data_IF_753179999995
#
_entry.id   IF_753179999995
#
_cell.length_a   1.000
_cell.length_b   1.000
_cell.length_c   1.000
_cell.angle_alpha   90.00
_cell.angle_beta   90.00
_cell.angle_gamma   90.00
#
_symmetry.space_group_name_H-M   'P 1'
#
loop_
_entity.id
_entity.type
_entity.pdbx_description
1 polymer ?
#
# COMPACT_ATOMS: atom_id res chain seq x y z
N UNK A 1 25.21 1.02 -2.80
CA UNK A 1 25.75 -0.09 -4.25
C UNK A 1 24.41 0.32 -5.29
N UNK A 2 24.98 0.11 -6.06
CA UNK A 2 24.08 0.47 -7.46
C UNK A 2 23.01 -0.47 -7.56
N UNK A 3 21.65 -0.34 -7.78
CA UNK A 3 20.56 -1.15 -7.66
C UNK A 3 20.42 -1.77 -9.32
N UNK A 4 19.87 -3.00 -9.53
CA UNK A 4 20.25 -3.72 -10.49
C UNK A 4 18.97 -3.68 -11.52
N UNK A 5 19.01 -3.91 -13.08
CA UNK A 5 17.70 -3.96 -13.50
C UNK A 5 17.01 -5.26 -13.90
N UNK A 6 15.55 -5.37 -13.28
CA UNK A 6 14.84 -6.92 -13.09
C UNK A 6 15.25 -7.64 -14.08
N UNK A 7 14.84 -9.04 -13.48
CA UNK A 7 15.36 -10.63 -14.50
C UNK A 7 13.65 -11.01 -14.31
N UNK A 8 12.76 -10.63 -15.34
CA UNK A 8 11.68 -11.47 -14.99
C UNK A 8 11.91 -13.08 -15.19
N UNK A 9 12.68 -13.50 -15.87
CA UNK A 9 12.75 -15.02 -16.24
C UNK A 9 11.08 -15.58 -17.05
N UNK A 10 11.55 -14.50 -18.38
CA UNK A 10 10.65 -15.42 -19.23
C UNK A 10 11.34 -16.25 -20.59
N UNK A 11 12.58 -16.51 -20.17
CA UNK A 11 12.87 -17.37 -21.16
C UNK A 11 12.61 -18.58 -21.88
N UNK A 12 11.57 -18.12 -22.94
CA UNK A 12 10.95 -19.58 -23.57
C UNK A 12 9.94 -19.85 -22.97
N UNK A 13 9.02 -18.84 -22.38
CA UNK A 13 7.80 -18.63 -22.07
C UNK A 13 6.99 -17.68 -23.16
N UNK A 14 5.66 -17.91 -23.55
CA UNK A 14 4.85 -17.22 -24.54
C UNK A 14 3.94 -16.33 -23.73
N UNK A 15 3.45 -14.98 -23.86
CA UNK A 15 2.29 -14.43 -23.11
C UNK A 15 1.32 -15.21 -23.47
N UNK A 16 0.20 -15.37 -21.88
CA UNK A 16 -0.69 -15.66 -21.77
C UNK A 16 -2.09 -15.48 -22.49
N UNK A 17 -1.63 -14.13 -22.91
CA UNK A 17 -2.99 -13.35 -24.13
C UNK A 17 -2.00 -11.61 -24.42
N UNK A 18 -2.31 -11.13 -25.17
CA UNK A 18 -2.02 -9.65 -25.87
C UNK A 18 -1.87 -8.86 -25.01
N UNK A 19 -2.92 -8.82 -23.68
CA UNK A 19 -2.57 -7.88 -22.81
C UNK A 19 -1.46 -8.16 -22.04
N UNK A 20 -1.20 -9.51 -21.21
CA UNK A 20 0.35 -9.95 -20.75
C UNK A 20 1.28 -9.48 -21.55
N UNK A 21 1.57 -9.73 -23.42
CA UNK A 21 2.26 -8.71 -24.19
C UNK A 21 2.89 -7.31 -23.92
N UNK A 22 1.79 -7.15 -24.20
CA UNK A 22 1.43 -5.38 -23.87
C UNK A 22 2.40 -4.63 -22.70
N UNK A 23 1.47 -5.49 -21.49
CA UNK A 23 2.56 -5.03 -19.95
C UNK A 23 3.59 -5.78 -19.68
N UNK A 24 4.01 -6.75 -20.63
CA UNK A 24 5.89 -7.20 -20.70
C UNK A 24 6.32 -5.58 -21.44
N UNK A 25 5.89 -5.77 -22.73
CA UNK A 25 7.07 -4.31 -23.49
C UNK A 25 6.72 -3.08 -22.87
N UNK A 26 5.95 -2.51 -21.80
CA UNK A 26 5.51 -2.20 -21.24
C UNK A 26 7.12 -1.78 -20.06
N UNK A 27 6.96 -2.68 -19.46
CA UNK A 27 8.06 -3.06 -17.88
C UNK A 27 9.26 -2.95 -19.21
N UNK A 28 9.60 -3.51 -19.89
CA UNK A 28 11.08 -3.34 -20.94
C UNK A 28 11.46 -2.48 -21.54
N UNK A 29 10.38 -1.16 -21.71
CA UNK A 29 10.99 -0.03 -22.50
C UNK A 29 11.52 1.03 -20.77
N UNK A 30 10.90 0.97 -19.38
CA UNK A 30 10.99 1.22 -18.89
C UNK A 30 12.03 1.04 -18.21
N UNK A 31 12.88 2.38 -16.97
CA UNK A 31 14.08 2.21 -16.77
C UNK A 31 14.04 1.93 -15.29
N UNK A 32 13.42 0.63 -14.95
CA UNK A 32 13.17 0.40 -14.00
C UNK A 32 14.55 -0.62 -12.97
N UNK A 33 14.70 0.22 -11.40
CA UNK A 33 15.36 -0.83 -11.07
C UNK A 33 14.69 -1.56 -10.04
N UNK A 34 15.63 -2.78 -9.12
CA UNK A 34 15.21 -3.74 -7.89
C UNK A 34 15.30 -2.79 -6.66
N UNK A 35 14.31 -2.74 -6.19
CA UNK A 35 14.53 -2.06 -4.31
C UNK A 35 14.25 -3.39 -3.62
N UNK A 36 13.49 -4.48 -4.34
CA UNK A 36 12.99 -5.93 -3.50
C UNK A 36 12.41 -6.32 -4.33
N UNK A 37 12.83 -7.88 -4.02
CA UNK A 37 12.66 -9.38 -5.14
C UNK A 37 12.55 -10.16 -4.11
N UNK A 38 11.65 -11.27 -4.87
CA UNK A 38 11.28 -12.38 -4.35
C UNK A 38 10.63 -13.66 -5.29
N UNK A 39 11.46 -14.62 -5.23
CA UNK A 39 11.33 -15.48 -6.41
C UNK A 39 11.23 -17.45 -6.14
N UNK A 40 10.02 -17.73 -6.71
CA UNK A 40 9.80 -19.62 -6.60
C UNK A 40 9.79 -19.71 -8.06
N UNK A 41 9.78 -20.91 -8.57
CA UNK A 41 9.69 -21.27 -10.05
C UNK A 41 8.69 -21.02 -10.42
N UNK A 42 7.86 -21.04 -9.98
CA UNK A 42 6.32 -20.36 -10.52
C UNK A 42 6.23 -19.10 -10.62
N UNK A 43 6.57 -17.71 -9.27
CA UNK A 43 6.01 -17.02 -9.06
C UNK A 43 7.37 -15.89 -9.14
N UNK A 44 7.34 -14.88 -9.57
CA UNK A 44 8.48 -13.13 -9.28
C UNK A 44 8.11 -12.19 -9.10
N UNK A 45 8.00 -11.69 -7.48
CA UNK A 45 7.65 -10.56 -7.49
C UNK A 45 8.85 -9.10 -7.21
N UNK A 46 8.04 -8.26 -7.55
CA UNK A 46 9.16 -7.24 -7.43
C UNK A 46 8.55 -5.92 -6.77
N UNK A 47 9.37 -4.83 -5.97
CA UNK A 47 9.08 -3.69 -5.93
C UNK A 47 10.16 -3.13 -6.86
N UNK A 48 9.99 -1.87 -8.33
CA UNK A 48 10.68 -1.41 -8.75
C UNK A 48 10.91 0.39 -8.41
N UNK A 49 12.03 0.58 -8.52
CA UNK A 49 12.09 2.17 -8.76
C UNK A 49 12.05 2.42 -10.47
N UNK A 50 11.34 3.69 -10.43
CA UNK A 50 11.16 3.89 -11.96
C UNK A 50 11.88 5.09 -12.08
N UNK A 51 13.02 5.27 -12.23
CA UNK A 51 14.50 5.83 -12.47
C UNK A 51 13.79 7.20 -13.63
N UNK A 52 13.14 6.96 -14.60
CA UNK A 52 12.26 7.47 -15.81
C UNK A 52 11.16 8.24 -14.89
N UNK A 53 10.73 8.36 -14.10
CA UNK A 53 9.25 8.69 -13.26
C UNK A 53 9.50 10.48 -13.25
N UNK A 54 10.66 11.25 -12.84
CA UNK A 54 10.90 12.63 -12.65
C UNK A 54 11.01 13.02 -13.82
N UNK A 55 10.87 12.75 -15.21
CA UNK A 55 10.52 13.38 -16.34
C UNK A 55 9.03 12.89 -16.96
N UNK A 56 8.17 12.14 -16.02
CA UNK A 56 7.31 11.75 -16.67
C UNK A 56 6.18 13.26 -16.05
N UNK A 57 4.99 12.84 -15.48
CA UNK A 57 4.20 13.45 -14.80
C UNK A 57 4.83 13.89 -13.91
N UNK A 58 4.09 14.90 -13.27
CA UNK A 58 5.24 15.36 -12.30
C UNK A 58 3.70 14.89 -10.72
N UNK A 59 5.24 14.64 -9.70
CA UNK A 59 4.39 13.79 -8.75
C UNK A 59 3.98 12.30 -8.72
N UNK A 60 4.14 11.87 -9.82
CA UNK A 60 3.87 10.50 -9.85
C UNK A 60 4.48 9.80 -9.08
N UNK A 61 3.70 8.56 -8.67
CA UNK A 61 4.26 7.41 -7.98
C UNK A 61 5.17 6.76 -9.11
N UNK A 62 6.77 6.57 -7.94
CA UNK A 62 7.98 6.24 -8.74
C UNK A 62 8.40 5.09 -8.04
N UNK A 63 7.18 4.34 -7.73
CA UNK A 63 7.32 2.30 -7.09
C UNK A 63 6.20 1.78 -8.08
N UNK A 64 6.91 0.71 -8.90
CA UNK A 64 6.32 0.05 -9.29
C UNK A 64 5.97 -1.42 -8.47
N UNK A 65 4.85 -1.86 -7.89
CA UNK A 65 4.77 -3.60 -8.28
C UNK A 65 4.79 -4.42 -9.01
N UNK A 66 5.00 -5.30 -9.02
CA UNK A 66 5.43 -6.21 -9.83
C UNK A 66 5.09 -7.90 -9.84
N UNK A 67 3.81 -8.28 -10.39
CA UNK A 67 4.00 -9.95 -10.01
C UNK A 67 3.93 -10.65 -11.31
N UNK A 68 5.25 -11.85 -11.74
CA UNK A 68 4.62 -12.42 -12.84
C UNK A 68 4.50 -13.93 -12.51
N UNK A 69 3.52 -14.19 -12.84
CA UNK A 69 3.04 -16.24 -12.91
C UNK A 69 3.81 -16.68 -14.10
N UNK A 70 3.79 -17.78 -13.53
CA UNK A 70 4.48 -19.04 -14.81
C UNK A 70 3.60 -20.45 -14.68
N UNK A 71 3.01 -20.29 -15.91
CA UNK A 71 2.41 -21.85 -16.73
C UNK A 71 3.73 -22.80 -16.95
N UNK A 72 4.10 -23.40 -16.26
CA UNK A 72 5.29 -24.60 -16.60
C UNK A 72 4.74 -25.69 -17.36
N UNK A 73 3.44 -25.96 -17.70
CA UNK A 73 2.92 -26.79 -18.17
C UNK A 73 2.61 -26.44 -19.71
N UNK A 74 1.45 -24.83 -19.50
CA UNK A 74 1.62 -24.51 -21.11
C UNK A 74 2.33 -23.50 -21.29
N UNK A 75 3.56 -23.50 -20.75
CA UNK A 75 5.00 -22.57 -21.42
C UNK A 75 4.41 -21.07 -21.40
N UNK A 76 3.20 -20.97 -20.61
CA UNK A 76 2.56 -19.32 -20.69
C UNK A 76 3.38 -18.48 -19.18
N UNK A 77 3.21 -17.35 -19.45
CA UNK A 77 3.58 -16.49 -18.30
C UNK A 77 1.95 -15.02 -18.50
N UNK A 78 1.78 -14.59 -17.04
CA UNK A 78 1.11 -13.82 -16.84
C UNK A 78 1.50 -12.40 -15.97
N UNK A 79 1.72 -11.20 -16.45
CA UNK A 79 2.19 -10.09 -15.44
C UNK A 79 1.44 -9.28 -15.10
N UNK A 80 0.70 -9.03 -13.82
CA UNK A 80 0.20 -7.92 -12.81
C UNK A 80 0.99 -6.61 -12.54
N UNK A 81 0.97 -5.73 -12.44
CA UNK A 81 1.63 -4.90 -12.07
C UNK A 81 0.93 -3.31 -11.84
N UNK A 82 1.02 -2.80 -10.71
CA UNK A 82 0.70 -1.27 -10.10
C UNK A 82 1.17 -0.42 -9.69
N UNK A 83 1.41 0.79 -10.33
CA UNK A 83 2.15 2.06 -9.55
C UNK A 83 1.53 2.43 -8.22
N UNK A 84 2.54 2.57 -7.17
CA UNK A 84 2.23 2.22 -5.66
C UNK A 84 3.42 3.83 -5.05
N UNK A 85 2.57 4.17 -4.37
CA UNK A 85 3.49 5.88 -3.90
C UNK A 85 4.38 5.62 -2.85
N UNK A 86 4.14 4.68 -1.97
CA UNK A 86 5.50 3.88 -1.03
C UNK A 86 5.61 2.39 -0.90
N UNK A 87 6.43 1.83 -0.66
CA UNK A 87 7.16 0.60 -0.74
C UNK A 87 6.24 0.08 0.32
N UNK A 88 5.65 0.07 2.03
CA UNK A 88 4.62 -0.61 2.04
C UNK A 88 2.88 -1.00 1.60
N UNK A 89 3.13 -0.28 0.70
CA UNK A 89 1.65 0.12 -0.36
C UNK A 89 2.00 -1.32 -1.54
N UNK A 90 3.31 -1.22 -1.63
CA UNK A 90 3.63 -2.23 -2.74
C UNK A 90 3.80 -3.49 -2.49
N UNK A 91 4.38 -3.55 -1.16
CA UNK A 91 4.46 -5.17 -0.09
C UNK A 91 2.85 -5.52 -0.22
N UNK A 92 2.20 -4.53 0.15
CA UNK A 92 0.81 -4.74 0.40
C UNK A 92 0.18 -5.81 -0.70
N UNK A 93 0.22 -5.44 -1.93
CA UNK A 93 -0.23 -5.13 -3.56
C UNK A 93 0.05 -6.47 -3.76
N UNK A 94 1.31 -6.90 -3.43
CA UNK A 94 1.99 -8.07 -4.08
C UNK A 94 1.88 -9.73 -2.80
N UNK A 95 1.72 -9.08 -1.29
CA UNK A 95 1.31 -10.02 -0.34
C UNK A 95 -0.45 -10.59 -1.31
N UNK A 96 -0.81 -9.71 -1.18
CA UNK A 96 -2.09 -10.08 -2.13
C UNK A 96 -2.74 -10.65 -3.00
N UNK A 97 -1.18 -11.21 -3.97
CA UNK A 97 -0.79 -11.75 -4.80
C UNK A 97 -0.42 -13.11 -4.42
N UNK A 98 0.14 -13.45 -3.63
CA UNK A 98 0.73 -14.48 -2.96
C UNK A 98 2.45 -14.26 -2.14
N UNK A 99 2.54 -13.24 -2.41
CA UNK A 99 4.16 -12.92 -1.83
C UNK A 99 3.94 -13.27 -0.50
N UNK A 100 5.23 -14.04 0.20
CA UNK A 100 5.06 -13.92 1.81
C UNK A 100 5.96 -12.45 2.26
N UNK A 101 4.91 -12.42 3.42
CA UNK A 101 5.33 -10.93 4.22
C UNK A 101 6.23 -10.39 4.62
N UNK A 102 7.37 -10.92 4.74
CA UNK A 102 8.33 -11.07 4.97
C UNK A 102 9.74 -11.71 3.91
N UNK A 103 9.30 -12.01 2.50
CA UNK A 103 10.15 -12.49 1.84
C UNK A 103 10.66 -10.95 0.30
N UNK A 104 10.11 -9.44 0.54
CA UNK A 104 10.18 -8.45 -0.18
C UNK A 104 10.60 -7.46 1.44
N UNK A 105 12.06 -7.30 1.75
CA UNK A 105 12.73 -6.45 2.14
C UNK A 105 13.64 -5.07 1.09
N UNK A 106 13.55 -4.10 1.16
CA UNK A 106 14.61 -3.09 0.32
C UNK A 106 15.77 -4.11 0.87
N UNK A 107 17.17 -3.33 0.14
CA UNK A 107 18.46 -4.00 -0.08
C UNK A 107 18.63 -2.95 0.95
N UNK A 108 19.34 -3.48 2.55
CA UNK A 108 20.05 -2.85 3.42
C UNK A 108 20.67 -1.70 3.07
N UNK A 109 20.56 -0.28 3.47
CA UNK A 109 21.04 0.57 3.71
C UNK A 109 20.52 1.87 2.21
N UNK A 110 19.55 1.36 1.76
CA UNK A 110 19.02 2.01 0.67
C UNK A 110 17.58 2.57 0.82
N UNK A 111 16.81 2.06 1.71
CA UNK A 111 15.58 3.07 2.12
C UNK A 111 14.77 2.11 3.67
N UNK A 112 15.93 3.09 4.55
CA UNK A 112 15.76 2.06 5.47
C UNK A 112 15.27 2.91 6.78
N UNK A 113 14.16 2.56 7.56
CA UNK A 113 12.96 3.22 8.40
C UNK A 113 14.12 3.95 9.23
N UNK A 114 13.93 4.80 9.72
CA UNK A 114 14.65 5.90 10.47
C UNK A 114 14.44 5.74 11.73
N UNK A 115 12.82 5.31 12.22
CA UNK A 115 12.72 4.72 13.37
C UNK A 115 11.72 3.80 13.83
N UNK A 116 11.39 3.43 14.70
CA UNK A 116 10.24 2.71 15.28
C UNK A 116 8.87 2.75 15.36
N UNK A 117 9.03 4.32 14.99
CA UNK A 117 7.14 4.75 14.35
C UNK A 117 7.02 4.59 12.99
N UNK A 118 8.06 4.72 12.45
CA UNK A 118 8.21 4.25 11.01
C UNK A 118 8.11 2.47 10.43
N UNK A 119 8.62 2.27 11.27
CA UNK A 119 8.78 0.46 11.32
C UNK A 119 7.27 0.20 11.80
N UNK A 120 6.89 0.47 12.59
CA UNK A 120 5.34 0.53 12.81
C UNK A 120 4.46 0.24 12.03
N UNK A 121 5.03 2.20 11.46
CA UNK A 121 3.33 2.38 10.55
C UNK A 121 3.62 1.71 9.11
N UNK A 122 4.47 1.26 8.73
CA UNK A 122 4.84 0.68 7.66
C UNK A 122 4.39 -0.91 7.60
N UNK A 123 4.43 -1.52 8.96
CA UNK A 123 4.38 -2.72 8.86
C UNK A 123 2.50 -3.12 9.09
N UNK A 124 1.97 -1.77 9.32
CA UNK A 124 0.40 -1.54 9.26
C UNK A 124 0.12 -1.68 8.23
N UNK A 125 0.81 -0.64 7.37
CA UNK A 125 0.47 -0.34 6.10
C UNK A 125 0.40 -1.68 5.11
N UNK A 126 1.30 -2.41 5.06
CA UNK A 126 2.12 -3.63 4.57
C UNK A 126 0.87 -4.67 4.82
N UNK A 127 0.16 -4.93 5.47
CA UNK A 127 -0.64 -5.71 6.39
C UNK A 127 -2.22 -5.03 6.32
N UNK A 128 -2.67 -3.73 5.71
CA UNK A 128 -3.80 -3.21 5.81
C UNK A 128 -4.51 -3.57 4.46
N UNK A 129 -3.65 -4.13 3.00
CA UNK A 129 -4.11 -5.13 1.88
C UNK A 129 -5.78 -4.06 1.52
N UNK A 130 -6.82 -4.56 1.56
CA UNK A 130 -7.72 -4.01 0.99
C UNK A 130 -8.56 -2.87 1.69
N UNK A 131 -8.33 -2.96 3.01
CA UNK A 131 -8.71 -1.95 4.00
C UNK A 131 -9.15 -0.61 3.52
N UNK A 132 -8.36 0.34 2.52
CA UNK A 132 -8.13 1.72 2.22
C UNK A 132 -8.18 1.47 1.13
N UNK A 133 -9.21 2.48 0.33
CA UNK A 133 -8.85 3.11 -0.66
C UNK A 133 -7.97 3.90 -0.90
N UNK A 134 -6.83 4.16 -2.15
CA UNK A 134 -6.41 4.99 -2.51
C UNK A 134 -7.16 6.43 -3.52
N UNK A 135 -6.83 7.56 -2.54
CA UNK A 135 -7.65 8.69 -3.23
C UNK A 135 -6.67 9.62 -4.30
N UNK A 136 -5.92 9.86 -3.69
CA UNK A 136 -4.41 10.33 -4.03
C UNK A 136 -3.04 10.53 -4.01
N UNK A 137 -2.27 10.58 -4.63
CA UNK A 137 -0.65 10.53 -4.22
C UNK A 137 0.05 11.84 -4.66
N UNK A 138 0.89 11.96 -4.29
CA UNK A 138 1.77 12.90 -5.11
C UNK A 138 3.13 12.92 -4.38
N UNK A 139 4.13 12.34 -5.12
CA UNK A 139 5.62 12.64 -4.82
C UNK A 139 6.40 14.11 -5.30
N UNK A 140 6.70 14.97 -4.15
CA UNK A 140 7.51 16.02 -4.31
C UNK A 140 8.89 15.60 -4.48
N UNK A 141 9.70 15.07 -5.59
CA UNK A 141 10.74 14.62 -5.57
C UNK A 141 11.95 15.50 -6.01
N UNK A 142 11.60 16.59 -6.10
CA UNK A 142 12.44 18.18 -6.15
C UNK A 142 12.47 18.95 -4.48
N UNK A 143 11.51 18.49 -3.82
CA UNK A 143 11.89 19.16 -2.41
C UNK A 143 13.07 19.10 -1.66
N UNK A 144 13.66 19.42 -0.92
CA UNK A 144 14.34 18.76 0.08
C UNK A 144 13.70 18.93 1.75
N UNK A 145 13.48 18.00 2.41
CA UNK A 145 13.79 16.82 2.09
C UNK A 145 12.63 16.49 0.53
N UNK A 146 12.95 15.34 -0.12
CA UNK A 146 12.13 14.32 -0.40
C UNK A 146 10.78 13.77 -0.15
N UNK A 147 9.82 14.29 -0.40
CA UNK A 147 8.39 14.06 0.22
C UNK A 147 7.59 13.10 -0.44
N UNK A 148 7.07 12.19 -0.08
CA UNK A 148 5.52 11.73 -0.74
C UNK A 148 4.46 11.64 0.22
N UNK A 149 3.36 12.64 -0.20
CA UNK A 149 2.31 12.21 0.44
C UNK A 149 1.01 11.37 0.17
N UNK A 150 0.37 10.52 0.75
CA UNK A 150 -0.66 9.80 0.14
C UNK A 150 -1.81 10.11 0.98
N UNK A 151 -2.95 10.19 0.72
CA UNK A 151 -4.93 10.37 1.10
C UNK A 151 -5.45 9.14 0.59
N UNK A 152 -5.58 7.90 1.84
CA UNK A 152 -6.51 7.36 1.64
C UNK A 152 -7.97 7.40 2.46
N UNK A 153 -8.86 6.24 2.23
CA UNK A 153 -9.67 6.82 2.81
C UNK A 153 -10.05 5.23 3.24
N UNK A 154 -10.84 4.84 4.63
CA UNK A 154 -11.06 3.73 5.14
C UNK A 154 -12.33 3.04 4.23
N UNK A 155 -12.17 1.80 4.06
CA UNK A 155 -13.51 1.15 3.29
C UNK A 155 -14.53 0.58 4.56
N UNK A 156 -14.05 0.56 5.93
CA UNK A 156 -14.66 0.36 7.11
C UNK A 156 -15.67 1.95 6.96
N UNK A 157 -17.35 1.24 6.93
CA UNK A 157 -18.39 2.15 7.38
C UNK A 157 -18.20 2.86 8.63
N UNK A 158 -17.33 2.20 9.40
CA UNK A 158 -17.35 2.11 10.83
C UNK A 158 -15.53 3.17 11.36
N UNK A 159 -15.05 3.58 10.80
CA UNK A 159 -13.86 3.68 11.13
C UNK A 159 -14.15 5.20 10.93
N UNK A 160 -13.02 5.03 12.62
CA UNK A 160 -12.72 6.52 13.09
C UNK A 160 -11.57 6.83 13.28
N UNK A 161 -10.47 8.03 12.63
CA UNK A 161 -10.95 8.59 11.50
C UNK A 161 -11.37 7.54 10.19
N UNK A 162 -12.04 8.56 9.00
CA UNK A 162 -12.22 7.80 8.31
C UNK A 162 -11.33 8.15 6.55
N UNK A 163 -10.63 9.31 7.22
CA UNK A 163 -9.51 9.58 6.06
C UNK A 163 -8.30 9.90 6.46
N UNK A 164 -6.91 9.33 6.06
CA UNK A 164 -5.63 9.25 6.53
C UNK A 164 -4.68 10.36 5.47
N UNK A 165 -3.92 10.87 6.18
CA UNK A 165 -2.86 11.34 5.20
C UNK A 165 -1.64 10.63 5.64
N UNK A 166 -0.61 9.83 4.90
CA UNK A 166 0.43 9.34 4.95
C UNK A 166 1.48 10.29 4.22
N UNK A 167 2.28 10.74 5.44
CA UNK A 167 3.78 11.38 4.70
C UNK A 167 4.81 10.73 4.95
N UNK A 168 5.68 10.64 4.03
CA UNK A 168 6.93 10.06 3.62
C UNK A 168 7.77 10.99 3.56
N UNK A 169 8.65 11.03 4.76
CA UNK A 169 10.07 12.26 4.12
C UNK A 169 11.15 11.23 3.71
N UNK A 170 11.91 11.15 2.68
CA UNK A 170 13.26 10.57 2.61
C UNK A 170 14.71 11.88 2.53
N UNK A 171 15.47 11.13 3.59
CA UNK A 171 16.60 11.64 3.67
C UNK A 171 18.06 11.27 3.11
N UNK A 172 18.72 11.86 2.24
CA UNK A 172 19.66 11.48 1.22
C UNK A 172 21.02 10.81 2.42
N UNK A 173 21.08 11.91 3.41
CA UNK A 173 22.40 11.71 4.33
C UNK A 173 22.32 10.46 4.65
N UNK A 174 21.24 10.16 5.21
CA UNK A 174 20.93 8.72 6.34
C UNK A 174 20.99 7.63 5.25
N UNK A 175 20.34 7.86 3.97
CA UNK A 175 19.63 6.75 3.20
C UNK A 175 18.52 6.62 4.25
N UNK A 176 18.12 7.20 5.00
CA UNK A 176 16.47 6.73 5.68
C UNK A 176 15.43 7.78 5.40
N UNK A 177 14.58 7.17 5.88
CA UNK A 177 12.89 7.67 5.59
C UNK A 177 12.15 7.37 7.01
N UNK A 178 11.24 8.81 7.07
CA UNK A 178 10.07 9.21 8.16
C UNK A 178 8.86 8.65 7.39
N UNK A 179 8.15 8.07 8.09
CA UNK A 179 6.67 7.78 7.65
C UNK A 179 5.59 8.28 9.08
N UNK A 180 4.91 9.01 8.58
CA UNK A 180 4.09 9.69 9.71
C UNK A 180 2.33 9.57 9.16
N UNK A 181 1.30 9.22 10.08
CA UNK A 181 0.13 9.20 9.78
C UNK A 181 -0.91 10.60 10.45
N UNK A 182 -1.54 11.03 9.47
CA UNK A 182 -2.35 11.87 10.33
C UNK A 182 -3.92 11.70 10.00
N UNK A 183 -5.17 12.06 10.99
CA UNK A 183 -6.25 10.98 10.90
C UNK A 183 -7.00 12.57 10.68
N UNK A 184 -8.20 12.02 10.11
CA UNK A 184 -9.53 13.60 9.41
C UNK A 184 -10.82 12.77 9.18
N UNK A 185 -11.57 13.36 9.83
CA UNK A 185 -12.76 12.58 10.06
C UNK A 185 -13.57 12.92 8.71
N UNK A 186 -13.53 13.97 7.99
CA UNK A 186 -13.96 14.54 6.59
C UNK A 186 -12.60 14.81 5.39
N UNK A 187 -13.43 14.35 4.13
CA UNK A 187 -12.22 14.69 3.20
C UNK A 187 -12.23 16.44 2.85
N UNK A 188 -12.79 17.19 3.14
CA UNK A 188 -12.85 18.61 2.87
C UNK A 188 -11.58 19.11 4.23
N UNK A 189 -10.99 18.20 5.36
CA UNK A 189 -10.17 18.62 6.00
C UNK A 189 -8.95 18.23 5.54
N UNK A 190 -9.11 17.12 5.05
CA UNK A 190 -7.96 16.01 4.59
C UNK A 190 -7.38 16.98 3.27
N UNK A 191 -8.19 17.61 2.38
CA UNK A 191 -7.81 18.40 0.99
C UNK A 191 -7.22 19.82 1.73
N UNK A 192 -8.11 20.22 2.73
CA UNK A 192 -7.17 21.83 3.06
C UNK A 192 -5.85 21.28 3.91
N UNK A 193 -5.16 20.15 4.56
CA UNK A 193 -4.34 20.04 4.96
C UNK A 193 -3.55 19.48 3.73
N UNK A 194 -3.85 18.86 2.94
CA UNK A 194 -3.07 18.61 1.67
C UNK A 194 -2.79 19.71 0.48
N UNK A 195 -3.50 20.63 0.23
CA UNK A 195 -3.44 21.70 0.00
C UNK A 195 -2.34 23.20 0.49
N UNK A 196 -2.53 23.10 2.03
CA UNK A 196 -1.47 23.31 2.64
C UNK A 196 -0.33 23.37 3.30
N UNK A 197 -0.06 21.52 2.42
CA UNK A 197 1.35 20.78 2.07
C UNK A 197 1.42 21.07 1.21
N UNK A 198 0.83 21.21 0.12
CA UNK A 198 1.17 21.75 -1.04
C UNK A 198 1.91 22.90 -1.60
N UNK A 199 1.31 23.87 -0.75
CA UNK A 199 1.85 25.72 -0.55
C UNK A 199 3.00 25.70 0.90
N UNK A 200 3.65 24.72 1.13
CA UNK A 200 4.72 24.11 2.21
C UNK A 200 4.16 25.19 3.42
N UNK A 201 2.80 24.90 3.79
CA UNK A 201 2.69 25.99 5.22
C UNK A 201 1.58 25.01 5.97
N UNK A 202 1.87 24.04 5.48
CA UNK A 202 0.74 22.30 6.28
C UNK A 202 1.75 22.77 7.29
N UNK A 203 0.31 22.63 8.74
CA UNK A 203 0.28 22.48 10.03
C UNK A 203 0.98 21.03 10.17
N UNK A 204 1.69 20.50 11.44
CA UNK A 204 1.99 19.54 11.54
C UNK A 204 0.80 18.32 11.05
N UNK A 205 1.29 16.78 10.77
CA UNK A 205 0.35 15.98 10.80
C UNK A 205 -0.73 15.92 12.11
N UNK A 206 -2.17 16.42 12.44
CA UNK A 206 -2.84 15.92 13.65
C UNK A 206 -2.61 14.55 13.85
N UNK A 207 -2.25 14.11 15.34
CA UNK A 207 -2.22 12.66 15.68
C UNK A 207 -3.03 11.52 15.79
N UNK A 208 -3.23 10.88 14.36
CA UNK A 208 -4.14 9.79 14.49
C UNK A 208 -4.92 9.68 15.53
N UNK A 209 -6.22 10.09 15.33
CA UNK A 209 -7.00 9.73 16.39
C UNK A 209 -6.92 7.88 16.74
N UNK A 210 -7.22 7.32 18.26
CA UNK A 210 -6.87 6.28 18.76
C UNK A 210 -8.06 5.58 18.03
N UNK A 211 -7.98 4.27 17.12
CA UNK A 211 -9.14 3.82 16.14
C UNK A 211 -9.81 3.20 17.51
N UNK A 212 -10.94 3.72 17.60
CA UNK A 212 -12.03 3.31 18.36
C UNK A 212 -12.95 2.65 17.38
N UNK A 213 -13.09 1.38 17.97
CA UNK A 213 -13.80 0.46 17.13
C UNK A 213 -14.72 1.29 17.77
N UNK A 214 -16.22 1.80 17.21
CA UNK A 214 -17.54 2.28 17.68
C UNK A 214 -17.78 0.82 18.40
N UNK A 215 -18.16 0.56 19.52
CA UNK A 215 -18.67 -0.59 20.57
C UNK A 215 -19.88 -0.87 19.86
N UNK A 216 -20.05 -2.17 19.26
CA UNK A 216 -21.31 -2.36 18.94
C UNK A 216 -22.63 -1.93 19.49
N UNK A 217 -23.18 -1.42 19.04
CA UNK A 217 -24.36 -1.10 20.40
C UNK A 217 -25.47 -1.94 20.82
N UNK A 218 -24.85 -2.23 22.15
CA UNK A 218 -25.67 -3.49 22.77
C UNK A 218 -26.71 -3.26 22.55
N UNK A 219 -27.51 -4.28 22.08
CA UNK A 219 -28.69 -4.26 21.76
C UNK A 219 -29.47 -4.73 23.12
N UNK A 220 -30.49 -4.17 23.71
CA UNK A 220 -31.21 -4.30 24.78
C UNK A 220 -31.33 -5.91 25.08
N UNK A 221 -31.25 -6.77 26.12
CA UNK A 221 -32.10 -7.88 26.10
C UNK A 221 -33.52 -8.15 26.08
N UNK A 222 -33.76 -8.88 24.94
CA UNK A 222 -35.29 -9.00 24.39
C UNK A 222 -36.16 -9.15 25.96
N UNK A 223 -37.23 -8.73 26.48
CA UNK A 223 -37.65 -8.88 27.60
C UNK A 223 -38.11 -10.41 27.50
N UNK A 224 -37.94 -11.53 28.65
CA UNK A 224 -38.57 -12.82 28.19
C UNK A 224 -40.72 -12.49 28.50
N UNK A 225 -40.82 -13.31 27.49
CA UNK A 225 -42.41 -12.97 27.51
C UNK A 225 -42.91 -14.18 28.27
N UNK A 226 -44.12 -14.11 29.48
CA UNK A 226 -44.23 -15.18 30.51
C UNK A 226 -45.06 -16.04 29.47
N UNK A 227 -44.24 -17.39 30.26
CA UNK A 227 -44.85 -18.49 29.93
C UNK A 227 -46.28 -18.72 30.29
N UNK A 228 -47.11 -18.90 29.39
CA UNK A 228 -48.47 -18.67 30.27
C UNK A 228 -48.52 -20.56 30.76
N UNK A 229 -48.74 -19.95 32.18
CA UNK A 229 -49.34 -21.58 33.30
C UNK A 229 -50.45 -22.46 32.19
N UNK A 230 -49.77 -23.88 31.88
CA UNK A 230 -50.26 -25.09 31.85
C UNK A 230 -51.64 -25.16 33.04
N UNK A 231 -52.65 -24.88 32.59
CA UNK A 231 -53.39 -25.74 33.77
C UNK A 231 -53.36 -26.97 34.20
N UNK A 232 -53.90 -27.80 35.11
CA UNK A 232 -53.53 -29.22 35.29
C UNK A 232 -54.48 -30.00 34.90
N UNK A 233 -54.77 -30.86 33.74
CA UNK A 233 -55.86 -32.02 33.81
C UNK A 233 -55.68 -33.10 34.91
N UNK A 234 -56.67 -33.09 35.86
CA UNK A 234 -56.89 -34.47 36.78
C UNK A 234 -58.14 -34.95 37.43
N UNK A 235 -59.05 -35.62 36.79
CA UNK A 235 -59.70 -36.81 37.18
C UNK A 235 -61.09 -36.31 38.62
#
# INVERSE_FOLDING_TARGET
MSLHEPDYELDGFEPADEEHEQHHDHLDISSFKVLGEHRTDTDSYFVLIDEGATWGIPGSPQLRAVHVSRDLSARTFEIDSKELPLYAMAQSYLIARGCPSDALSPQEGVHDPADDVTRALEARVRGDGDHFALLASYTADMREPVETVVMLRSLDPQAVPEFRILLERFDWDSNTHTLREGGFETYDAAVDWWEAWSDEEAPELPPPAPTARRSPVRTAPATPVPQASRRPHGR
#
